data_IF_354723752775
#
_entry.id   IF_354723752775
#
_cell.length_a   1.000
_cell.length_b   1.000
_cell.length_c   1.000
_cell.angle_alpha   90.00
_cell.angle_beta   90.00
_cell.angle_gamma   90.00
#
_symmetry.space_group_name_H-M   'P 1'
#
loop_
_entity.id
_entity.type
_entity.pdbx_description
1 polymer ?
#
# COMPACT_ATOMS: atom_id res chain seq x y z
N UNK A 1 -36.29 -39.32 64.01
CA UNK A 1 -36.83 -38.89 62.84
C UNK A 1 -35.79 -37.92 62.17
N UNK A 2 -34.83 -38.29 61.19
CA UNK A 2 -34.06 -38.20 60.61
C UNK A 2 -34.47 -37.19 59.86
N UNK A 3 -33.76 -36.17 59.59
CA UNK A 3 -33.74 -34.81 58.87
C UNK A 3 -33.02 -34.85 57.41
N UNK A 4 -33.09 -35.70 56.28
CA UNK A 4 -32.09 -35.51 55.14
C UNK A 4 -32.09 -34.34 54.55
N UNK A 5 -30.59 -33.72 54.61
CA UNK A 5 -30.28 -32.52 53.75
C UNK A 5 -29.93 -32.75 52.71
N UNK A 6 -30.67 -32.49 51.68
CA UNK A 6 -30.33 -32.16 49.88
C UNK A 6 -29.11 -31.34 49.74
N UNK A 7 -28.00 -31.71 49.77
CA UNK A 7 -27.09 -30.41 49.02
C UNK A 7 -26.97 -30.97 47.52
N UNK A 8 -27.65 -29.49 47.20
CA UNK A 8 -27.75 -29.06 45.40
C UNK A 8 -25.93 -29.01 45.10
N UNK A 9 -25.29 -29.33 44.26
CA UNK A 9 -24.34 -29.15 43.59
C UNK A 9 -24.79 -28.23 42.16
N UNK A 10 -24.78 -26.66 42.34
CA UNK A 10 -24.69 -26.37 41.11
C UNK A 10 -23.41 -25.76 40.65
N UNK A 11 -23.12 -27.10 39.03
CA UNK A 11 -21.93 -26.78 38.47
C UNK A 11 -21.85 -25.55 37.88
N UNK A 12 -21.31 -25.02 37.59
CA UNK A 12 -21.04 -23.62 36.70
C UNK A 12 -20.05 -23.99 35.56
N UNK A 13 -20.69 -24.35 34.55
CA UNK A 13 -20.27 -24.58 33.37
C UNK A 13 -19.70 -22.93 32.67
N UNK A 14 -18.34 -23.13 32.64
CA UNK A 14 -17.42 -21.83 32.41
C UNK A 14 -17.30 -22.24 30.76
N UNK A 15 -17.94 -21.53 29.77
CA UNK A 15 -17.62 -21.75 28.50
C UNK A 15 -16.61 -21.09 27.93
N UNK A 16 -15.47 -21.54 27.42
CA UNK A 16 -14.26 -20.78 27.17
C UNK A 16 -14.72 -20.63 25.72
N UNK A 17 -14.91 -19.31 25.05
CA UNK A 17 -15.26 -19.13 24.07
C UNK A 17 -13.56 -18.71 23.23
N UNK A 18 -13.07 -19.38 22.83
CA UNK A 18 -11.80 -19.58 22.08
C UNK A 18 -12.33 -18.25 20.61
N UNK A 19 -11.82 -17.07 20.91
CA UNK A 19 -11.78 -16.23 19.66
C UNK A 19 -10.77 -16.32 18.87
N UNK A 20 -10.90 -17.42 17.45
CA UNK A 20 -9.97 -17.67 16.53
C UNK A 20 -9.48 -16.07 16.42
N UNK A 21 -9.11 -15.41 16.35
CA UNK A 21 -8.47 -14.17 15.55
C UNK A 21 -7.87 -14.83 14.26
N UNK A 22 -8.63 -14.76 13.05
CA UNK A 22 -7.68 -15.08 11.81
C UNK A 22 -6.75 -13.99 11.30
N UNK A 23 -5.78 -14.47 11.94
CA UNK A 23 -4.62 -13.32 11.04
C UNK A 23 -4.71 -13.71 9.73
N UNK A 24 -4.70 -12.78 8.76
CA UNK A 24 -4.46 -12.84 7.74
C UNK A 24 -3.01 -12.91 7.23
N UNK A 25 -2.42 -14.25 6.15
CA UNK A 25 -1.01 -14.33 6.59
C UNK A 25 -0.67 -13.61 5.34
N UNK A 26 0.48 -13.21 5.46
CA UNK A 26 1.64 -12.50 4.27
C UNK A 26 0.86 -13.19 2.78
N UNK A 27 0.89 -12.40 1.71
CA UNK A 27 0.82 -13.32 0.00
C UNK A 27 1.77 -13.87 0.05
N UNK A 28 1.34 -15.06 -0.11
CA UNK A 28 2.72 -15.86 -0.90
C UNK A 28 2.77 -15.68 -2.23
N UNK A 29 3.84 -14.71 -2.95
CA UNK A 29 4.38 -14.55 -4.14
C UNK A 29 5.27 -15.46 -4.75
N UNK A 30 5.95 -16.92 -3.75
CA UNK A 30 6.67 -17.35 -4.84
C UNK A 30 5.87 -17.73 -6.24
N UNK A 31 7.40 -17.92 -6.94
CA UNK A 31 7.12 -17.43 -8.33
C UNK A 31 6.32 -16.60 -9.06
N UNK A 32 6.04 -15.61 -8.48
CA UNK A 32 5.44 -14.33 -8.76
C UNK A 32 6.79 -13.48 -9.98
N UNK A 33 6.51 -13.29 -11.43
CA UNK A 33 7.19 -12.25 -11.53
C UNK A 33 6.31 -11.04 -12.18
N UNK A 34 7.16 -9.69 -11.57
CA UNK A 34 6.73 -8.49 -11.32
C UNK A 34 5.74 -8.20 -13.15
N UNK A 35 4.63 -7.77 -13.13
CA UNK A 35 4.25 -7.32 -14.01
C UNK A 35 4.70 -5.97 -14.75
N UNK A 36 4.93 -4.96 -14.39
CA UNK A 36 5.72 -3.72 -14.47
C UNK A 36 7.12 -3.46 -14.45
N UNK A 37 8.18 -3.38 -15.37
CA UNK A 37 9.79 -3.61 -15.26
C UNK A 37 9.52 -1.71 -14.74
N UNK A 38 11.21 -1.88 -14.18
CA UNK A 38 12.34 -0.97 -14.04
C UNK A 38 12.43 0.07 -15.20
N UNK A 39 11.89 1.16 -15.29
CA UNK A 39 12.06 1.99 -16.62
C UNK A 39 11.56 3.23 -15.90
N UNK A 40 11.12 4.13 -17.65
CA UNK A 40 11.24 5.49 -17.27
C UNK A 40 9.92 5.50 -18.44
N UNK A 41 9.19 4.45 -18.70
CA UNK A 41 8.39 4.44 -19.66
C UNK A 41 6.42 4.79 -18.38
N UNK A 42 5.77 4.98 -19.56
CA UNK A 42 4.42 5.02 -18.72
C UNK A 42 4.00 4.22 -17.70
N UNK A 43 4.01 2.91 -17.78
CA UNK A 43 4.10 2.03 -16.77
C UNK A 43 5.01 1.71 -16.04
N UNK A 44 6.28 1.77 -16.16
CA UNK A 44 7.54 1.32 -15.70
C UNK A 44 7.51 1.52 -14.49
N UNK A 45 7.76 1.30 -13.41
CA UNK A 45 8.46 1.25 -12.21
C UNK A 45 9.47 2.46 -12.12
N UNK A 46 9.30 3.97 -11.39
CA UNK A 46 10.27 5.04 -11.91
C UNK A 46 11.15 5.20 -11.12
N UNK A 47 12.99 5.69 -11.22
CA UNK A 47 14.01 6.28 -10.06
C UNK A 47 14.01 7.07 -10.00
N UNK A 48 13.59 7.35 -10.95
CA UNK A 48 13.51 9.59 -11.09
C UNK A 48 12.40 9.78 -11.88
N UNK A 49 12.22 11.08 -12.08
CA UNK A 49 11.21 11.38 -13.14
C UNK A 49 10.98 11.00 -14.30
N UNK A 50 9.78 10.21 -14.63
CA UNK A 50 9.20 9.89 -15.94
C UNK A 50 9.86 10.69 -17.44
N UNK A 51 9.74 9.99 -18.50
CA UNK A 51 9.72 10.61 -19.56
C UNK A 51 9.10 11.97 -19.77
N UNK A 52 7.19 11.99 -18.77
CA UNK A 52 6.70 12.31 -19.55
C UNK A 52 6.88 13.71 -18.46
N UNK A 53 7.79 13.61 -17.89
CA UNK A 53 8.03 14.95 -16.63
C UNK A 53 8.61 16.08 -17.49
N UNK A 54 8.11 17.40 -17.26
CA UNK A 54 9.19 18.59 -17.65
C UNK A 54 10.94 18.45 -16.88
N UNK A 55 10.80 17.42 -16.32
CA UNK A 55 12.46 17.44 -15.63
C UNK A 55 12.70 16.21 -15.88
N UNK A 56 12.81 15.10 -17.34
CA UNK A 56 12.81 13.84 -17.27
C UNK A 56 14.32 13.02 -16.53
N UNK A 57 14.11 12.18 -15.92
CA UNK A 57 15.71 11.77 -15.61
C UNK A 57 16.29 12.41 -14.05
N UNK A 58 15.36 13.45 -13.49
CA UNK A 58 15.91 14.44 -12.70
C UNK A 58 15.73 13.56 -11.44
N UNK A 59 16.26 13.67 -10.33
CA UNK A 59 16.18 12.74 -8.95
C UNK A 59 15.00 13.58 -8.31
N UNK A 60 14.20 12.50 -7.39
CA UNK A 60 12.60 13.05 -6.32
C UNK A 60 13.55 13.36 -5.69
N UNK A 61 12.89 14.19 -4.53
CA UNK A 61 13.15 14.14 -3.36
C UNK A 61 11.74 14.23 -2.64
N UNK A 62 12.02 12.95 -1.74
CA UNK A 62 10.59 12.31 -1.59
C UNK A 62 10.53 11.99 -0.10
N UNK A 63 9.44 12.86 0.42
CA UNK A 63 9.08 13.18 1.49
C UNK A 63 9.47 12.36 3.17
N UNK A 64 9.96 13.05 4.25
CA UNK A 64 10.65 11.93 5.26
C UNK A 64 9.81 11.09 6.05
N UNK A 65 8.25 11.25 5.80
CA UNK A 65 7.19 10.41 6.20
C UNK A 65 7.61 8.82 5.14
N UNK A 66 7.14 9.08 3.71
CA UNK A 66 7.45 8.09 2.81
C UNK A 66 8.80 7.36 3.43
N UNK A 67 10.05 8.02 3.20
CA UNK A 67 11.03 7.38 3.51
C UNK A 67 11.02 6.25 4.99
N UNK A 68 10.04 7.03 5.82
CA UNK A 68 10.19 6.19 7.52
C UNK A 68 9.53 5.17 6.79
N UNK A 69 8.17 5.33 6.24
CA UNK A 69 7.24 4.33 6.33
C UNK A 69 7.82 3.17 5.39
N UNK A 70 8.80 3.58 4.15
CA UNK A 70 9.53 2.26 3.40
C UNK A 70 10.17 1.52 4.41
N UNK A 71 10.69 1.96 5.12
CA UNK A 71 11.67 1.31 6.20
C UNK A 71 10.87 -0.45 7.32
N UNK A 72 9.50 -0.05 6.88
CA UNK A 72 9.06 -0.90 7.10
C UNK A 72 8.13 -1.78 6.23
N UNK A 73 7.31 -1.54 5.25
CA UNK A 73 6.74 -2.16 4.40
C UNK A 73 6.75 -1.10 2.75
N UNK A 74 6.36 -1.48 1.86
CA UNK A 74 5.84 -0.86 0.87
C UNK A 74 4.83 0.13 1.01
N UNK A 75 4.76 0.80 0.35
CA UNK A 75 3.58 2.32 0.19
C UNK A 75 2.62 2.59 -0.33
N UNK A 76 1.56 2.71 -0.55
CA UNK A 76 0.11 2.88 -1.35
C UNK A 76 -0.09 4.33 -0.49
N UNK A 77 -0.28 5.29 -1.79
CA UNK A 77 -0.74 6.50 -1.18
C UNK A 77 -2.37 6.82 -2.28
N UNK A 78 -3.64 7.15 -1.53
CA UNK A 78 -4.22 7.66 -2.59
C UNK A 78 -4.55 9.36 -1.70
N UNK A 79 -4.52 9.91 -2.90
CA UNK A 79 -4.20 11.52 -3.35
C UNK A 79 -6.31 11.23 -3.51
N UNK A 80 -6.81 12.02 -2.90
CA UNK A 80 -7.70 12.33 -3.70
C UNK A 80 -9.24 13.40 -2.49
N UNK A 81 -10.27 14.10 -3.33
CA UNK A 81 -10.97 15.11 -2.39
C UNK A 81 -12.63 14.50 -1.83
N UNK A 82 -13.17 15.45 -1.08
CA UNK A 82 -14.45 15.09 -0.75
C UNK A 82 -15.87 15.09 -2.15
N UNK A 83 -15.05 16.39 -2.77
CA UNK A 83 -16.62 15.74 -3.72
C UNK A 83 -15.92 14.98 -5.06
N UNK A 84 -15.16 14.50 -5.03
CA UNK A 84 -14.42 13.92 -6.27
C UNK A 84 -15.37 12.36 -6.47
N UNK A 85 -16.29 12.20 -7.60
CA UNK A 85 -16.53 10.74 -7.68
C UNK A 85 -15.78 9.77 -8.29
N UNK A 86 -15.04 9.92 -9.16
CA UNK A 86 -13.42 8.99 -9.26
C UNK A 86 -13.22 8.29 -8.08
N UNK A 87 -13.05 9.69 -7.24
CA UNK A 87 -12.36 9.38 -6.13
C UNK A 87 -12.90 8.40 -4.94
N UNK A 88 -13.98 8.22 -5.29
CA UNK A 88 -14.81 7.75 -4.60
C UNK A 88 -15.19 6.37 -5.05
N UNK A 89 -14.96 6.16 -6.75
CA UNK A 89 -14.48 4.65 -7.34
C UNK A 89 -13.27 4.17 -7.00
N UNK A 90 -12.00 4.43 -6.87
CA UNK A 90 -11.04 4.42 -6.64
C UNK A 90 -10.80 4.05 -4.82
N UNK A 91 -11.47 4.72 -3.96
CA UNK A 91 -11.72 4.26 -2.53
C UNK A 91 -11.58 2.79 -2.43
N UNK A 92 -12.72 2.73 -3.14
CA UNK A 92 -13.94 1.16 -3.19
C UNK A 92 -12.95 0.21 -3.73
N UNK A 93 -12.10 0.26 -4.91
CA UNK A 93 -11.41 -0.65 -5.42
C UNK A 93 -10.40 -0.77 -4.46
N UNK A 94 -9.58 0.18 -4.21
CA UNK A 94 -8.56 0.27 -3.14
C UNK A 94 -8.70 -0.63 -1.65
N UNK A 95 -10.19 -0.68 -1.10
CA UNK A 95 -10.62 -0.91 0.19
C UNK A 95 -10.82 -2.42 -0.09
N UNK A 96 -11.02 -2.59 -1.50
CA UNK A 96 -11.18 -4.31 -1.42
C UNK A 96 -9.85 -4.80 -1.59
N UNK A 97 -9.33 -4.47 -2.54
CA UNK A 97 -7.82 -4.78 -2.46
C UNK A 97 -6.82 -5.40 -1.33
N UNK A 98 -6.83 -4.21 -0.42
CA UNK A 98 -6.29 -4.19 0.71
C UNK A 98 -6.58 -5.04 2.18
N UNK A 99 -7.92 -5.17 1.77
CA UNK A 99 -8.44 -6.38 2.77
C UNK A 99 -6.92 -7.72 2.74
N UNK A 100 -6.95 -8.18 1.16
CA UNK A 100 -5.51 -9.21 1.63
C UNK A 100 -4.11 -8.77 1.79
N UNK A 101 -3.67 -7.40 1.31
CA UNK A 101 -2.54 -6.71 1.31
C UNK A 101 -1.88 -5.86 2.23
N UNK A 102 -3.29 -5.62 2.84
CA UNK A 102 -2.73 -4.54 3.98
C UNK A 102 -2.07 -5.16 5.47
N UNK A 103 -1.79 -6.37 5.50
CA UNK A 103 -0.48 -6.79 6.51
C UNK A 103 1.07 -6.46 5.38
N UNK A 104 0.93 -6.41 4.40
CA UNK A 104 2.05 -6.50 3.20
C UNK A 104 2.31 -5.09 2.70
N UNK A 105 1.54 -3.93 3.30
CA UNK A 105 1.47 -2.48 3.00
C UNK A 105 1.61 -1.45 3.98
N UNK A 106 1.91 -0.42 3.83
CA UNK A 106 1.32 0.41 4.33
C UNK A 106 0.55 1.51 3.70
N UNK A 107 -0.58 2.00 3.84
CA UNK A 107 -1.85 2.31 2.98
C UNK A 107 -1.98 4.17 3.70
N UNK A 108 -1.75 5.31 3.07
CA UNK A 108 -2.69 6.50 3.34
C UNK A 108 -3.63 6.92 2.66
N UNK A 109 -4.41 7.38 3.30
CA UNK A 109 -5.64 8.00 2.44
C UNK A 109 -5.68 9.35 2.64
N UNK A 110 -5.22 10.11 1.84
CA UNK A 110 -5.28 11.69 2.38
C UNK A 110 -5.83 12.67 1.35
N UNK A 111 -6.69 13.27 1.93
CA UNK A 111 -7.68 13.95 1.26
C UNK A 111 -7.30 15.35 1.64
N UNK A 112 -7.17 15.24 0.09
CA UNK A 112 -6.08 17.33 -0.18
C UNK A 112 -6.72 17.86 0.03
N UNK A 113 -8.25 18.35 0.38
CA UNK A 113 -8.84 19.42 0.79
C UNK A 113 -9.07 19.51 2.06
N UNK A 114 -8.00 19.20 2.85
CA UNK A 114 -7.63 19.03 4.41
C UNK A 114 -6.73 19.83 4.37
N UNK A 115 -6.23 19.72 5.89
CA UNK A 115 -5.04 20.51 6.75
C UNK A 115 -3.90 19.78 6.79
N UNK A 116 -3.82 18.62 5.96
CA UNK A 116 -2.70 17.20 5.67
C UNK A 116 -1.81 18.09 4.80
N UNK A 117 -0.58 18.35 5.39
CA UNK A 117 0.56 18.77 4.83
C UNK A 117 1.03 17.72 4.09
N UNK A 118 0.61 16.31 4.11
CA UNK A 118 0.96 15.37 3.32
C UNK A 118 0.96 15.34 1.69
N UNK A 119 -0.54 15.55 1.47
CA UNK A 119 -1.11 15.70 0.05
C UNK A 119 -0.38 16.56 -0.91
N UNK A 120 0.02 17.97 -0.33
CA UNK A 120 1.07 18.61 -0.74
C UNK A 120 2.51 17.84 -1.31
N UNK A 121 2.64 17.53 -0.09
CA UNK A 121 4.22 16.96 -0.50
C UNK A 121 4.19 15.89 -1.00
N UNK A 122 3.15 15.20 -1.14
CA UNK A 122 3.09 13.86 -2.16
C UNK A 122 2.67 13.95 -3.88
N UNK A 123 2.03 15.59 -3.76
CA UNK A 123 2.15 15.89 -4.88
C UNK A 123 3.00 16.75 -5.59
N UNK A 124 3.97 17.65 -4.84
CA UNK A 124 4.97 18.04 -4.91
C UNK A 124 6.07 17.16 -5.81
N UNK A 125 6.22 15.99 -4.93
CA UNK A 125 7.27 14.21 -5.32
C UNK A 125 6.60 13.55 -6.01
N UNK A 126 5.64 13.51 -6.38
CA UNK A 126 5.11 12.52 -7.53
C UNK A 126 4.21 12.52 -8.18
N UNK A 127 4.65 13.87 -8.78
CA UNK A 127 3.51 14.34 -9.95
C UNK A 127 4.20 13.84 -10.69
N UNK A 128 3.59 12.70 -12.25
CA UNK A 128 4.42 12.44 -12.99
C UNK A 128 4.46 13.15 -14.40
N UNK A 129 3.60 14.26 -14.44
CA UNK A 129 3.80 14.91 -15.48
C UNK A 129 4.33 16.49 -14.98
N UNK A 130 4.41 16.56 -13.87
CA UNK A 130 4.45 18.11 -13.40
C UNK A 130 3.58 19.32 -13.63
N UNK A 131 2.17 19.10 -13.75
CA UNK A 131 1.50 19.59 -14.06
C UNK A 131 0.33 20.38 -13.24
N UNK A 132 -1.23 20.08 -13.50
CA UNK A 132 -1.97 20.33 -12.59
C UNK A 132 -2.04 19.04 -11.81
N UNK A 133 -1.92 19.10 -10.46
CA UNK A 133 -2.62 18.21 -9.38
C UNK A 133 -4.04 17.33 -9.48
N UNK A 134 -4.18 16.52 -9.45
CA UNK A 134 -5.31 15.99 -10.46
C UNK A 134 -5.49 14.62 -9.36
N UNK A 135 -7.15 14.16 -9.51
CA UNK A 135 -7.46 13.28 -8.13
C UNK A 135 -8.38 12.59 -8.92
N UNK A 136 -8.75 10.83 -8.67
CA UNK A 136 -7.58 10.48 -7.62
C UNK A 136 -6.42 9.99 -8.54
N UNK A 137 -5.43 10.54 -7.40
CA UNK A 137 -3.97 9.99 -7.61
C UNK A 137 -3.11 9.46 -7.08
N UNK A 138 -3.18 8.10 -7.41
CA UNK A 138 -2.95 6.63 -6.56
C UNK A 138 -1.29 6.33 -6.58
N UNK A 139 -0.56 6.57 -5.94
CA UNK A 139 1.00 6.56 -6.19
C UNK A 139 1.37 5.42 -5.08
N UNK A 140 2.40 4.37 -6.06
CA UNK A 140 2.44 3.32 -5.27
C UNK A 140 4.50 3.38 -4.96
N UNK A 141 5.12 3.24 -4.04
CA UNK A 141 6.50 2.83 -4.10
C UNK A 141 7.30 1.74 -2.87
N UNK A 142 8.30 1.78 -3.44
CA UNK A 142 9.04 0.41 -2.62
C UNK A 142 10.42 0.55 -2.88
N UNK A 143 10.99 -0.39 -2.04
CA UNK A 143 12.44 -0.19 -2.52
C UNK A 143 12.68 -1.50 -3.16
N UNK A 144 13.65 -1.57 -4.36
CA UNK A 144 14.11 -2.81 -4.82
C UNK A 144 15.83 -3.01 -5.04
N UNK A 145 16.66 -3.98 -5.45
CA UNK A 145 17.80 -4.26 -5.58
C UNK A 145 18.14 -3.99 -6.98
N UNK A 146 18.85 -2.88 -7.26
CA UNK A 146 19.43 -2.78 -8.39
C UNK A 146 20.76 -3.29 -8.67
N UNK A 147 20.88 -4.10 -10.23
CA UNK A 147 22.01 -4.52 -10.93
C UNK A 147 23.04 -4.86 -10.31
N UNK A 148 23.34 -3.64 -9.66
CA UNK A 148 24.89 -3.13 -8.78
C UNK A 148 24.35 -4.14 -7.20
N UNK A 149 22.96 -4.67 -6.54
CA UNK A 149 22.95 -4.71 -5.33
C UNK A 149 22.61 -3.94 -4.74
N UNK A 150 22.71 -3.11 -5.16
CA UNK A 150 22.41 -1.64 -4.13
C UNK A 150 21.07 -1.75 -3.67
N UNK A 151 20.15 -1.01 -2.92
CA UNK A 151 18.66 -0.84 -2.64
C UNK A 151 19.01 0.60 -2.84
N UNK A 152 17.54 1.00 -3.55
CA UNK A 152 17.39 2.12 -4.50
C UNK A 152 15.59 1.74 -3.77
N UNK A 153 15.19 3.37 -4.34
CA UNK A 153 13.60 3.67 -4.01
C UNK A 153 13.12 3.18 -5.84
N UNK A 154 11.72 2.96 -6.18
CA UNK A 154 10.77 3.24 -7.06
C UNK A 154 9.54 3.30 -6.52
N UNK A 155 9.07 3.93 -7.66
CA UNK A 155 7.74 4.78 -7.70
C UNK A 155 7.35 4.39 -9.36
N UNK A 156 5.68 4.62 -8.67
CA UNK A 156 4.57 4.95 -10.08
C UNK A 156 3.64 5.57 -9.23
N UNK A 157 2.76 6.41 -9.97
CA UNK A 157 1.74 7.37 -9.96
C UNK A 157 0.79 7.49 -10.92
N UNK A 158 -0.43 7.09 -10.73
CA UNK A 158 -1.34 7.34 -11.90
C UNK A 158 -2.76 8.17 -11.24
N UNK A 159 -2.89 9.11 -12.21
CA UNK A 159 -3.84 9.96 -12.19
C UNK A 159 -5.11 9.72 -12.50
N UNK A 160 -6.25 9.67 -12.25
CA UNK A 160 -7.58 8.86 -12.38
C UNK A 160 -8.15 7.68 -11.28
N UNK A 161 -8.98 6.97 -11.86
CA UNK A 161 -9.45 5.73 -11.37
C UNK A 161 -8.53 5.06 -11.92
N UNK A 162 -7.80 3.43 -11.24
CA UNK A 162 -7.43 2.95 -11.78
C UNK A 162 -8.25 1.15 -11.86
N UNK A 163 -8.11 0.59 -13.06
CA UNK A 163 -8.38 -1.30 -13.08
C UNK A 163 -8.38 -1.56 -11.74
N UNK A 164 -9.40 -3.04 -11.33
CA UNK A 164 -8.96 -3.49 -10.09
C UNK A 164 -7.85 -4.29 -10.67
N UNK A 165 -7.28 -4.87 -11.68
CA UNK A 165 -6.20 -5.40 -12.23
C UNK A 165 -4.90 -4.71 -11.98
N UNK A 166 -4.98 -3.56 -12.29
CA UNK A 166 -3.51 -2.31 -12.75
C UNK A 166 -2.92 -2.86 -10.98
N UNK A 167 -4.65 -2.04 -9.96
CA UNK A 167 -3.80 -1.60 -8.74
C UNK A 167 -2.90 -3.21 -8.08
N UNK A 168 -3.84 -3.98 -8.17
CA UNK A 168 -3.49 -5.36 -7.59
C UNK A 168 -1.92 -5.75 -8.17
N UNK A 169 -1.94 -5.60 -9.50
CA UNK A 169 -0.71 -5.94 -10.30
C UNK A 169 0.91 -5.05 -9.29
N UNK A 170 0.06 -3.63 -9.36
CA UNK A 170 1.61 -2.56 -8.45
C UNK A 170 1.39 -2.78 -7.41
N UNK A 171 0.88 -3.00 -6.61
CA UNK A 171 0.89 -3.82 -5.21
C UNK A 171 1.32 -5.39 -5.08
N UNK A 172 1.74 -6.15 -5.92
CA UNK A 172 2.86 -7.06 -6.07
C UNK A 172 3.74 -6.99 -6.54
N UNK A 173 3.82 -6.17 -7.26
CA UNK A 173 5.80 -5.83 -7.80
C UNK A 173 5.69 -5.30 -6.21
N UNK A 174 5.32 -3.82 -5.81
CA UNK A 174 5.89 -3.26 -5.14
C UNK A 174 6.11 -4.75 -3.92
N UNK A 175 5.23 -5.12 -3.15
CA UNK A 175 5.52 -5.93 -2.57
C UNK A 175 6.60 -7.35 -2.87
N UNK A 176 6.79 -7.52 -4.14
CA UNK A 176 7.86 -8.94 -4.29
C UNK A 176 9.35 -7.96 -4.71
N UNK A 177 9.34 -6.30 -5.02
CA UNK A 177 10.77 -6.01 -4.91
C UNK A 177 10.94 -5.44 -3.94
N UNK A 178 10.19 -4.74 -2.58
CA UNK A 178 10.35 -4.68 -1.39
C UNK A 178 10.99 -6.10 -0.70
N UNK A 179 10.70 -7.49 -0.76
CA UNK A 179 10.93 -8.57 -0.33
C UNK A 179 11.82 -9.04 -0.69
N UNK A 180 12.69 -8.70 -1.61
CA UNK A 180 13.81 -9.02 -2.79
C UNK A 180 14.57 -8.06 -2.29
N UNK A 181 14.36 -6.95 -1.80
CA UNK A 181 15.65 -5.89 -1.28
C UNK A 181 15.68 -5.88 -0.08
N UNK A 182 14.79 -6.62 1.02
CA UNK A 182 14.63 -6.49 2.32
C UNK A 182 15.12 -8.11 2.98
N UNK A 183 16.05 -9.03 2.22
CA UNK A 183 16.34 -10.35 1.78
C UNK A 183 14.47 -11.53 2.70
N UNK A 184 14.06 -10.93 2.09
CA UNK A 184 12.85 -12.06 2.25
C UNK A 184 12.87 -12.72 0.97
N UNK A 185 12.87 -13.95 0.62
CA UNK A 185 12.59 -14.82 -0.22
C UNK A 185 11.45 -14.25 -0.66
N UNK A 186 10.75 -14.72 -2.44
CA UNK A 186 9.78 -14.32 -2.57
C UNK A 186 8.79 -15.90 -2.98
#
# INVERSE_FOLDING_TARGET
MPRNSITIFTGLALAAVLFITASAASEDLSGYNPTYSMGSEDKDWWTDYPNENPNPGASVDHPSWVLQSLKEKPVIILLHSASCKSCAAQMKTLSQILKTYRKDITYYNIRVDSNDSRGREAFEAYDPTGGSNYVPTTIFLTEFKDTMGKTSLAWHSYEDAMSESDVEAYIKDAIYYYRQSNGGGA
#
